data_IF_012498171296
#
_entry.id   IF_012498171296
#
_cell.length_a   1.000
_cell.length_b   1.000
_cell.length_c   1.000
_cell.angle_alpha   90.00
_cell.angle_beta   90.00
_cell.angle_gamma   90.00
#
_symmetry.space_group_name_H-M   'P 1'
#
loop_
_entity.id
_entity.type
_entity.pdbx_description
1 polymer ?
#
# COMPACT_ATOMS: atom_id res chain seq x y z
N UNK A 1 26.00 -2.12 11.97
CA UNK A 1 24.79 -1.88 10.73
C UNK A 1 24.24 -1.17 10.55
N UNK A 2 24.16 -0.01 9.59
CA UNK A 2 23.85 1.39 9.89
C UNK A 2 22.39 0.71 9.93
N UNK A 3 21.44 1.25 10.65
CA UNK A 3 19.76 1.29 10.54
C UNK A 3 19.80 2.80 9.67
N UNK A 4 19.21 2.68 8.67
CA UNK A 4 18.70 3.46 7.89
C UNK A 4 17.71 3.93 8.41
N UNK A 5 17.74 5.25 8.95
CA UNK A 5 16.40 5.46 9.76
C UNK A 5 15.09 6.22 8.86
N UNK A 6 14.70 5.05 8.29
CA UNK A 6 13.59 5.17 8.17
C UNK A 6 12.45 6.27 8.37
N UNK A 7 12.37 7.42 7.41
CA UNK A 7 11.74 8.48 7.87
C UNK A 7 10.23 7.75 7.37
N UNK A 8 9.46 7.78 7.82
CA UNK A 8 7.80 7.39 7.68
C UNK A 8 6.90 8.35 7.57
N UNK A 9 7.22 9.54 7.87
CA UNK A 9 6.69 10.88 7.70
C UNK A 9 6.67 11.54 6.14
N UNK A 10 7.76 10.53 5.51
CA UNK A 10 7.85 11.15 4.26
C UNK A 10 7.52 10.20 3.43
N UNK A 11 6.53 10.91 1.94
CA UNK A 11 6.48 10.27 0.59
C UNK A 11 7.45 8.99 0.48
N UNK A 12 7.68 7.81 -0.20
CA UNK A 12 8.36 7.41 -0.16
C UNK A 12 8.29 6.47 -1.75
N UNK A 13 8.73 5.62 -2.62
CA UNK A 13 8.45 5.31 -3.71
C UNK A 13 9.76 4.06 -4.62
N UNK A 14 9.40 3.14 -4.71
CA UNK A 14 9.89 1.39 -4.80
C UNK A 14 9.51 1.02 -6.54
N UNK A 15 11.06 1.06 -7.30
CA UNK A 15 10.41 0.32 -8.66
C UNK A 15 11.37 -0.70 -8.52
N UNK A 16 11.06 -2.03 -9.35
CA UNK A 16 11.50 -3.11 -10.07
C UNK A 16 10.87 -3.32 -11.25
N UNK A 17 12.24 -3.88 -12.00
CA UNK A 17 11.83 -3.96 -13.46
C UNK A 17 11.29 -5.19 -13.62
N UNK A 18 11.04 -6.24 -14.98
CA UNK A 18 10.42 -6.93 -15.08
C UNK A 18 11.48 -8.42 -15.07
N UNK A 19 11.16 -9.37 -13.72
CA UNK A 19 12.02 -10.47 -13.58
C UNK A 19 12.54 -9.68 -11.84
N UNK A 20 12.75 -8.51 -11.64
CA UNK A 20 13.07 -8.20 -10.44
C UNK A 20 12.31 -8.19 -9.25
N UNK A 21 12.95 -8.62 -8.09
CA UNK A 21 11.92 -8.37 -6.88
C UNK A 21 12.27 -6.72 -6.52
N UNK A 22 10.83 -6.71 -5.93
CA UNK A 22 10.46 -5.21 -5.45
C UNK A 22 11.31 -5.32 -4.21
N UNK A 23 11.83 -4.42 -3.42
CA UNK A 23 12.94 -4.35 -2.34
C UNK A 23 12.43 -3.16 -1.57
N UNK A 24 11.46 -3.19 -0.23
CA UNK A 24 10.85 -2.25 -0.03
C UNK A 24 11.46 -2.55 2.10
N UNK A 25 11.56 -1.69 2.06
CA UNK A 25 12.18 -1.65 3.89
C UNK A 25 10.98 -2.29 4.50
N UNK A 26 11.48 -3.40 5.53
CA UNK A 26 10.12 -4.26 6.09
C UNK A 26 9.27 -3.42 6.97
N UNK A 27 9.89 -2.74 7.56
CA UNK A 27 8.95 -1.44 8.68
C UNK A 27 7.73 -0.66 8.06
N UNK A 28 7.76 -0.94 6.27
CA UNK A 28 6.70 -0.16 5.98
C UNK A 28 5.66 -1.33 5.70
N UNK A 29 5.90 -2.28 5.84
CA UNK A 29 4.74 -3.44 5.40
C UNK A 29 4.82 -4.46 6.31
N UNK A 30 5.43 -4.73 7.45
CA UNK A 30 5.02 -5.23 8.97
C UNK A 30 4.32 -4.58 9.71
N UNK A 31 4.04 -3.16 9.64
CA UNK A 31 2.81 -2.52 10.05
C UNK A 31 1.83 -2.22 9.29
N UNK A 32 0.89 -3.08 8.34
CA UNK A 32 -0.10 -2.75 7.62
C UNK A 32 -1.09 -3.87 8.33
N UNK A 33 -2.01 -3.66 8.17
CA UNK A 33 -3.33 -4.31 9.25
C UNK A 33 -4.34 -3.68 7.99
N UNK A 34 -4.50 -3.50 7.28
CA UNK A 34 -5.86 -3.08 7.24
C UNK A 34 -5.51 -2.88 5.16
N UNK A 35 -6.13 -3.87 4.46
CA UNK A 35 -6.53 -3.75 3.31
C UNK A 35 -7.96 -2.74 2.59
N UNK A 36 -7.45 -1.87 1.93
CA UNK A 36 -8.40 -0.89 2.07
C UNK A 36 -9.37 -1.31 0.17
N UNK A 37 -10.25 -1.66 -0.08
CA UNK A 37 -10.84 -1.61 -1.75
C UNK A 37 -11.57 -0.31 -1.77
N UNK A 38 -10.98 0.35 -2.50
CA UNK A 38 -11.64 1.78 -2.90
C UNK A 38 -12.31 2.10 -4.24
N UNK A 39 -14.17 1.74 -4.14
CA UNK A 39 -14.67 1.62 -5.32
C UNK A 39 -14.81 3.23 -5.74
N UNK A 40 -14.84 3.49 -6.89
CA UNK A 40 -14.96 4.86 -7.93
C UNK A 40 -15.50 4.41 -9.14
N UNK A 41 -16.26 5.83 -9.45
CA UNK A 41 -16.65 5.49 -11.19
C UNK A 41 -15.80 5.15 -12.16
N UNK A 42 -14.60 5.72 -12.07
CA UNK A 42 -13.58 5.11 -13.23
C UNK A 42 -12.60 4.23 -12.86
N UNK A 43 -12.89 3.61 -11.51
CA UNK A 43 -11.45 2.59 -11.47
C UNK A 43 -11.46 2.76 -10.07
N UNK A 44 -11.61 1.12 -9.52
CA UNK A 44 -11.54 0.34 -8.19
C UNK A 44 -10.27 0.67 -8.31
N UNK A 45 -9.88 0.74 -7.00
CA UNK A 45 -8.32 0.56 -6.45
C UNK A 45 -8.10 0.05 -4.81
N UNK A 46 -6.88 -0.39 -4.56
CA UNK A 46 -6.69 -1.13 -3.63
C UNK A 46 -5.86 -0.26 -2.69
N UNK A 47 -5.27 -0.48 -1.48
CA UNK A 47 -4.19 0.19 -1.02
C UNK A 47 -4.08 -1.04 0.22
N UNK A 48 -2.94 -0.88 1.33
CA UNK A 48 -3.05 -1.53 2.25
C UNK A 48 -2.33 -0.20 3.24
N UNK A 49 -3.77 0.10 5.22
CA UNK A 49 -2.88 0.64 5.42
C UNK A 49 -2.09 -0.08 7.21
N UNK A 50 -2.09 0.79 8.48
CA UNK A 50 -1.56 0.58 9.39
C UNK A 50 -2.79 0.97 10.19
N UNK A 51 -3.39 1.74 10.01
CA UNK A 51 -4.63 2.68 10.82
C UNK A 51 -5.58 3.06 9.58
N UNK A 52 -6.82 3.28 10.25
CA UNK A 52 -8.08 3.82 9.78
C UNK A 52 -8.56 4.92 10.41
N UNK A 53 -8.98 6.09 11.01
CA UNK A 53 -9.66 7.00 11.68
C UNK A 53 -10.70 7.10 10.72
N UNK A 54 -11.92 7.62 11.45
CA UNK A 54 -13.14 8.33 10.77
C UNK A 54 -13.00 9.55 11.04
N UNK A 55 -13.16 10.87 10.91
CA UNK A 55 -13.23 12.45 10.68
C UNK A 55 -14.63 12.81 10.96
N UNK A 56 -14.43 13.67 11.04
CA UNK A 56 -15.81 14.87 11.52
C UNK A 56 -16.12 15.27 9.93
N UNK A 57 -17.13 15.08 9.74
CA UNK A 57 -17.99 15.24 8.32
C UNK A 57 -18.16 13.70 7.55
N UNK A 58 -17.49 12.51 8.04
CA UNK A 58 -18.09 11.57 7.47
C UNK A 58 -16.66 11.24 6.29
N UNK A 59 -15.27 11.84 6.57
CA UNK A 59 -14.31 11.31 5.57
C UNK A 59 -13.59 9.93 6.43
N UNK A 60 -12.41 9.50 6.04
CA UNK A 60 -11.85 8.22 6.63
C UNK A 60 -10.14 8.85 6.08
N UNK A 61 -9.66 8.84 7.29
CA UNK A 61 -8.47 9.12 7.21
C UNK A 61 -7.51 7.51 7.17
N UNK A 62 -6.41 7.40 6.67
CA UNK A 62 -5.63 6.48 6.82
C UNK A 62 -4.04 6.50 7.15
N UNK A 63 -3.48 5.94 8.06
CA UNK A 63 -1.87 5.89 8.18
C UNK A 63 -0.94 4.72 7.33
N UNK A 64 0.31 5.06 7.16
CA UNK A 64 1.41 4.38 6.65
C UNK A 64 0.69 3.64 5.18
N UNK A 65 0.01 4.28 4.39
CA UNK A 65 -0.46 3.75 3.38
C UNK A 65 0.04 3.14 1.98
N UNK A 66 0.55 2.06 1.94
CA UNK A 66 1.03 1.60 0.73
C UNK A 66 0.30 1.00 -0.52
N UNK A 67 0.03 1.53 -1.76
CA UNK A 67 -0.42 1.57 -2.78
C UNK A 67 0.55 1.01 -3.92
N UNK A 68 -0.21 -0.51 -4.16
CA UNK A 68 0.19 -0.94 -5.49
C UNK A 68 0.03 0.22 -6.94
N UNK A 69 1.16 1.25 -7.59
CA UNK A 69 1.00 1.51 -8.59
C UNK A 69 1.73 0.38 -10.05
N UNK A 70 2.24 -0.77 -10.04
CA UNK A 70 2.45 -1.34 -10.84
C UNK A 70 1.95 -1.14 -12.29
N UNK A 71 2.67 -1.16 -13.51
CA UNK A 71 2.20 -0.79 -14.69
C UNK A 71 2.37 -2.21 -15.55
N UNK A 72 0.64 -2.67 -15.87
CA UNK A 72 0.73 -3.61 -16.67
C UNK A 72 0.57 -3.23 -18.33
N UNK A 73 1.15 -4.43 -18.73
CA UNK A 73 1.34 -4.29 -20.44
C UNK A 73 -0.61 -4.76 -20.68
N UNK A 74 -0.26 -4.75 -22.38
CA UNK A 74 -1.92 -4.82 -22.70
C UNK A 74 -2.68 -6.48 -23.20
N UNK A 75 -1.51 -7.38 -22.33
CA UNK A 75 -1.65 -8.63 -21.60
C UNK A 75 -2.36 -9.00 -20.73
N UNK A 76 -1.85 -8.13 -19.80
CA UNK A 76 -2.02 -7.85 -18.26
C UNK A 76 -1.00 -8.31 -16.99
N UNK A 77 0.08 -8.56 -18.00
CA UNK A 77 1.44 -9.30 -17.05
C UNK A 77 2.38 -7.81 -16.76
N UNK A 78 2.83 -7.80 -15.84
CA UNK A 78 3.45 -6.52 -15.10
C UNK A 78 4.94 -5.89 -15.52
N UNK A 79 4.94 -4.97 -16.50
CA UNK A 79 6.33 -4.93 -17.04
C UNK A 79 7.10 -4.03 -16.21
N UNK A 80 6.51 -2.87 -14.87
CA UNK A 80 7.14 -2.04 -13.92
C UNK A 80 5.87 -2.57 -12.43
N UNK A 81 7.22 -2.98 -11.61
CA UNK A 81 6.55 -3.23 -10.40
C UNK A 81 7.11 -2.02 -9.49
N UNK A 82 5.58 -1.24 -9.16
CA UNK A 82 5.85 -0.45 -8.34
C UNK A 82 5.10 -0.28 -7.14
N UNK A 83 5.85 0.39 -6.31
CA UNK A 83 4.83 0.62 -5.10
C UNK A 83 5.10 2.00 -3.98
N UNK A 84 4.25 2.52 -3.97
CA UNK A 84 4.13 4.01 -3.82
C UNK A 84 3.63 3.95 -1.89
N UNK A 85 5.09 4.41 -1.07
CA UNK A 85 4.23 4.87 0.37
C UNK A 85 3.74 6.41 0.41
N UNK A 86 2.62 6.07 0.93
CA UNK A 86 1.84 7.38 1.59
C UNK A 86 1.81 7.82 3.35
N UNK A 87 2.88 8.89 4.12
CA UNK A 87 2.27 8.90 5.51
C UNK A 87 1.18 8.79 5.85
N UNK A 88 -0.27 9.41 4.95
CA UNK A 88 -1.10 9.82 5.03
C UNK A 88 -1.95 9.97 3.72
N UNK A 89 -3.69 9.33 3.80
CA UNK A 89 -4.69 8.92 2.78
C UNK A 89 -5.87 9.61 3.81
N UNK A 90 -6.54 10.50 2.93
CA UNK A 90 -8.02 10.45 3.17
C UNK A 90 -8.62 10.66 2.08
N UNK A 91 -9.85 10.12 1.97
CA UNK A 91 -10.62 9.35 1.49
C UNK A 91 -12.38 10.03 1.97
N UNK A 92 -12.78 11.10 1.15
CA UNK A 92 -14.31 11.55 1.20
C UNK A 92 -14.93 11.47 0.28
N UNK A 93 -16.42 11.20 1.08
CA UNK A 93 -18.09 10.78 0.20
C UNK A 93 -17.40 9.78 -0.63
N UNK A 94 -16.32 8.76 -0.30
CA UNK A 94 -16.14 7.43 -0.87
C UNK A 94 -16.20 6.47 -1.09
N UNK A 95 -17.60 5.42 -1.16
CA UNK A 95 -17.38 4.22 -0.40
C UNK A 95 -16.30 3.02 -0.52
N UNK A 96 -15.87 2.59 0.47
CA UNK A 96 -14.89 1.22 0.03
C UNK A 96 -15.06 0.28 1.26
N UNK A 97 -14.10 -0.80 0.89
CA UNK A 97 -14.30 -1.88 1.62
C UNK A 97 -12.97 -1.99 2.87
N UNK A 98 -13.06 -2.58 4.12
CA UNK A 98 -11.94 -2.36 4.66
C UNK A 98 -11.94 -4.12 4.93
N UNK A 99 -10.57 -5.12 4.49
CA UNK A 99 -10.03 -6.29 5.27
C UNK A 99 -8.89 -6.30 6.13
N UNK A 100 -8.95 -7.28 6.90
CA UNK A 100 -7.65 -7.31 7.31
C UNK A 100 -6.60 -7.68 6.58
N UNK A 101 -5.89 -6.85 6.32
CA UNK A 101 -4.54 -7.51 5.87
C UNK A 101 -3.82 -8.87 6.09
N UNK A 102 -3.51 -9.72 5.27
CA UNK A 102 -3.24 -10.88 5.11
C UNK A 102 -2.21 -10.97 6.22
N UNK A 103 -2.11 -11.75 7.05
CA UNK A 103 -1.13 -11.76 8.06
C UNK A 103 0.67 -12.13 6.98
N UNK A 104 2.04 -11.85 7.04
CA UNK A 104 2.87 -12.78 6.46
C UNK A 104 2.72 -14.03 6.94
N UNK A 105 2.46 -14.68 5.83
CA UNK A 105 2.41 -16.39 6.35
C UNK A 105 3.66 -17.02 6.72
N UNK A 106 3.83 -17.71 7.74
CA UNK A 106 5.04 -18.30 7.84
C UNK A 106 5.94 -18.63 6.72
N UNK A 107 6.50 -17.92 5.86
CA UNK A 107 7.57 -18.45 4.35
C UNK A 107 7.88 -19.68 4.92
N UNK A 108 7.68 -21.04 3.81
CA UNK A 108 8.15 -22.12 3.91
C UNK A 108 9.88 -21.66 3.71
N UNK A 109 10.08 -21.61 5.09
CA UNK A 109 11.65 -22.15 4.97
C UNK A 109 11.89 -23.19 4.56
N UNK A 110 12.07 -23.54 3.41
CA UNK A 110 13.43 -24.54 2.66
C UNK A 110 14.30 -25.55 3.70
#
# INVERSE_FOLDING_TARGET
>A
MQENRVNLLEQNQWEAGPGEELKIPEVYISRLKFEIVVFTMKKDFTFRCSEKEQLPGGGWRFANVIIDTSKLNPKGEVELQRFTYHPELELVNVPFMAMPAPEPGPGESD
#
